data_IF_214893171771
#
_entry.id   IF_214893171771
#
_cell.length_a   1.000
_cell.length_b   1.000
_cell.length_c   1.000
_cell.angle_alpha   90.00
_cell.angle_beta   90.00
_cell.angle_gamma   90.00
#
_symmetry.space_group_name_H-M   'P 1'
#
loop_
_entity.id
_entity.type
_entity.pdbx_description
1 polymer ?
#
# COMPACT_ATOMS: atom_id res chain seq x y z
N UNK A 1 23.70 -42.46 -12.13
CA UNK A 1 23.42 -40.93 -11.82
C UNK A 1 21.99 -40.70 -13.36
N UNK A 2 20.76 -40.43 -12.80
CA UNK A 2 20.14 -40.12 -14.77
C UNK A 2 20.01 -38.81 -13.97
N UNK A 3 20.41 -37.33 -14.35
CA UNK A 3 20.28 -35.90 -14.47
C UNK A 3 18.91 -35.55 -14.91
N UNK A 4 17.89 -35.13 -14.38
CA UNK A 4 16.64 -34.89 -14.58
C UNK A 4 16.93 -33.95 -15.98
N UNK A 5 15.74 -33.95 -17.31
CA UNK A 5 16.45 -33.21 -18.00
C UNK A 5 16.01 -31.74 -17.88
N UNK A 6 15.67 -31.16 -16.40
CA UNK A 6 15.18 -29.86 -15.73
C UNK A 6 16.75 -29.43 -15.14
N UNK A 7 17.58 -29.99 -14.68
CA UNK A 7 18.81 -29.97 -14.57
C UNK A 7 19.71 -29.29 -15.72
N UNK A 8 19.60 -30.17 -16.93
CA UNK A 8 20.27 -30.28 -18.10
C UNK A 8 19.96 -28.68 -18.93
N UNK A 9 18.15 -28.50 -18.80
CA UNK A 9 18.07 -26.88 -19.16
C UNK A 9 18.51 -25.94 -18.33
N UNK A 10 18.76 -26.00 -17.18
CA UNK A 10 19.35 -24.98 -16.22
C UNK A 10 20.76 -24.48 -16.61
N UNK A 11 21.39 -25.72 -16.63
CA UNK A 11 22.78 -25.76 -17.15
C UNK A 11 23.18 -25.06 -18.31
N UNK A 12 22.70 -25.42 -19.66
CA UNK A 12 22.95 -24.98 -20.91
C UNK A 12 22.15 -23.56 -21.10
N UNK A 13 21.09 -23.79 -20.58
CA UNK A 13 20.37 -22.41 -21.17
C UNK A 13 20.20 -21.47 -20.29
N UNK A 14 21.41 -21.33 -19.35
CA UNK A 14 21.31 -20.22 -18.46
C UNK A 14 22.83 -19.20 -19.14
N UNK A 15 23.92 -19.83 -19.50
CA UNK A 15 24.66 -19.41 -20.03
C UNK A 15 24.65 -18.51 -22.06
N UNK A 16 23.63 -19.50 -22.41
CA UNK A 16 23.40 -19.05 -23.94
C UNK A 16 22.43 -17.78 -23.52
N UNK A 17 21.50 -17.42 -22.46
CA UNK A 17 20.46 -16.30 -22.25
C UNK A 17 21.62 -15.09 -21.97
N UNK A 18 22.25 -15.53 -21.28
CA UNK A 18 23.51 -14.38 -20.84
C UNK A 18 24.69 -14.07 -22.11
N UNK A 19 24.81 -14.98 -23.03
CA UNK A 19 25.48 -14.18 -23.98
C UNK A 19 24.40 -13.26 -25.03
N UNK A 20 23.30 -14.20 -25.36
CA UNK A 20 22.37 -13.06 -25.80
C UNK A 20 21.91 -11.67 -25.54
N UNK A 21 22.43 -11.63 -24.17
CA UNK A 21 21.81 -10.32 -23.14
C UNK A 21 23.12 -9.10 -23.77
N UNK A 22 24.25 -10.08 -23.61
CA UNK A 22 25.88 -9.10 -24.35
C UNK A 22 25.63 -8.81 -25.62
N UNK A 23 25.33 -9.65 -26.70
CA UNK A 23 25.47 -9.05 -27.60
C UNK A 23 24.41 -8.32 -27.79
N UNK A 24 22.87 -8.32 -27.46
CA UNK A 24 22.01 -7.38 -27.81
C UNK A 24 22.37 -5.75 -26.76
N UNK A 25 22.70 -5.58 -25.93
CA UNK A 25 23.72 -4.97 -25.18
C UNK A 25 24.83 -4.22 -26.03
N UNK A 26 25.08 -4.89 -26.58
CA UNK A 26 26.42 -3.87 -27.70
C UNK A 26 25.86 -3.38 -28.99
N UNK A 27 25.15 -4.26 -29.39
CA UNK A 27 24.43 -3.48 -30.76
C UNK A 27 23.61 -2.29 -30.44
N UNK A 28 22.92 -2.29 -29.30
CA UNK A 28 21.73 -0.88 -28.93
C UNK A 28 23.30 0.36 -28.66
N UNK A 29 24.22 -0.25 -28.00
CA UNK A 29 25.29 0.57 -27.67
C UNK A 29 26.03 1.90 -29.62
N UNK A 30 26.38 0.41 -29.94
CA UNK A 30 26.98 1.17 -31.23
C UNK A 30 25.63 1.76 -32.24
N UNK A 31 24.28 1.44 -32.32
CA UNK A 31 23.33 2.21 -32.64
C UNK A 31 23.22 3.63 -32.03
N UNK A 32 23.50 3.61 -30.77
CA UNK A 32 23.31 4.60 -30.35
C UNK A 32 24.47 5.95 -30.45
N UNK A 33 25.82 5.36 -30.52
CA UNK A 33 27.07 6.16 -31.28
C UNK A 33 27.03 6.33 -32.28
N UNK A 34 26.63 5.85 -33.17
CA UNK A 34 26.33 6.41 -34.81
C UNK A 34 25.67 7.54 -34.90
N UNK A 35 24.37 7.38 -33.76
CA UNK A 35 23.47 8.53 -33.78
C UNK A 35 24.10 10.04 -33.48
N UNK A 36 24.74 9.61 -32.11
CA UNK A 36 25.28 10.84 -31.86
C UNK A 36 26.28 11.00 -32.84
N UNK A 37 27.49 10.45 -33.11
CA UNK A 37 28.71 10.86 -34.01
C UNK A 37 27.74 12.25 -35.50
N UNK A 38 26.30 11.78 -36.00
CA UNK A 38 25.80 12.43 -36.76
C UNK A 38 25.17 13.49 -36.49
N UNK A 39 24.52 13.17 -34.92
CA UNK A 39 23.85 14.43 -34.40
C UNK A 39 25.51 15.71 -34.10
N UNK A 40 26.63 15.09 -33.66
CA UNK A 40 27.54 15.97 -33.57
C UNK A 40 28.15 16.57 -34.73
N UNK A 41 28.36 16.55 -35.67
CA UNK A 41 28.39 16.87 -36.89
C UNK A 41 27.12 18.11 -37.12
N UNK A 42 25.83 17.73 -36.79
CA UNK A 42 24.82 19.01 -36.88
C UNK A 42 24.77 20.05 -35.91
N UNK A 43 25.37 19.76 -34.71
CA UNK A 43 25.73 20.48 -33.63
C UNK A 43 26.99 21.01 -33.59
N UNK A 44 28.29 20.69 -34.29
CA UNK A 44 29.17 21.36 -34.91
C UNK A 44 29.08 22.45 -35.82
N UNK A 45 28.07 22.72 -36.69
CA UNK A 45 27.84 23.69 -37.58
C UNK A 45 26.94 24.79 -36.74
N UNK A 46 26.58 24.53 -35.61
CA UNK A 46 25.51 25.65 -34.87
C UNK A 46 26.60 26.27 -33.66
N UNK A 47 28.03 25.73 -33.53
CA UNK A 47 28.76 26.08 -32.92
C UNK A 47 29.67 27.61 -33.31
N UNK A 48 29.94 27.35 -34.23
CA UNK A 48 30.87 28.70 -35.62
C UNK A 48 29.98 29.54 -35.78
N UNK A 49 28.06 29.39 -36.12
CA UNK A 49 27.33 30.54 -35.92
C UNK A 49 26.95 31.23 -35.13
N UNK A 50 27.29 31.35 -33.64
CA UNK A 50 27.48 31.63 -32.36
C UNK A 50 28.66 31.48 -31.86
N UNK A 51 29.49 32.52 -32.07
CA UNK A 51 30.79 33.11 -31.52
C UNK A 51 30.30 34.69 -30.52
N UNK A 52 30.68 34.52 -29.49
CA UNK A 52 30.15 35.65 -28.81
C UNK A 52 31.10 36.86 -28.72
N UNK A 53 31.09 37.74 -29.18
CA UNK A 53 31.95 38.85 -29.08
C UNK A 53 32.21 39.46 -27.71
N UNK A 54 33.81 39.09 -26.87
CA UNK A 54 33.98 39.64 -25.64
C UNK A 54 33.45 39.22 -24.55
N UNK A 55 34.18 39.27 -23.26
CA UNK A 55 34.67 38.48 -22.28
C UNK A 55 35.02 39.96 -21.18
N UNK A 56 34.55 40.58 -20.66
CA UNK A 56 34.59 41.83 -19.62
C UNK A 56 33.41 41.34 -18.45
N UNK A 57 33.93 41.55 -16.78
CA UNK A 57 32.93 41.62 -16.15
C UNK A 57 32.32 43.09 -15.53
N UNK A 58 31.13 42.95 -15.41
CA UNK A 58 30.24 43.74 -14.94
C UNK A 58 28.99 43.67 -14.17
N UNK A 59 29.09 43.24 -12.93
CA UNK A 59 27.85 44.19 -12.12
C UNK A 59 27.05 44.69 -12.92
N UNK A 60 25.89 44.92 -13.46
CA UNK A 60 25.08 45.80 -14.10
C UNK A 60 23.85 45.15 -13.81
N UNK A 61 22.79 46.14 -13.03
CA UNK A 61 21.21 45.79 -13.06
C UNK A 61 20.47 44.86 -13.95
N UNK A 62 19.63 44.70 -14.20
CA UNK A 62 18.68 44.04 -15.20
C UNK A 62 17.72 45.42 -15.69
N UNK A 63 18.47 45.51 -17.02
CA UNK A 63 17.57 46.64 -17.67
C UNK A 63 16.16 46.02 -18.07
N UNK A 64 15.13 46.63 -17.63
CA UNK A 64 14.40 46.04 -18.57
C UNK A 64 13.78 46.48 -20.11
N UNK A 65 14.79 46.81 -20.34
CA UNK A 65 14.93 48.05 -21.98
C UNK A 65 14.97 46.73 -23.19
N UNK A 66 15.59 45.65 -22.97
CA UNK A 66 16.00 44.14 -23.36
C UNK A 66 14.80 43.66 -24.19
N UNK A 67 13.78 43.99 -23.98
CA UNK A 67 12.54 43.25 -25.25
C UNK A 67 12.85 42.93 -26.17
N UNK A 68 13.12 41.76 -26.73
CA UNK A 68 12.89 41.02 -28.05
C UNK A 68 12.44 42.27 -28.93
N UNK A 69 12.60 43.04 -29.44
CA UNK A 69 11.54 44.25 -30.61
C UNK A 69 11.70 43.16 -31.81
N UNK A 70 11.23 41.82 -31.81
CA UNK A 70 11.18 41.61 -32.76
C UNK A 70 9.33 40.96 -32.95
N UNK A 71 8.58 42.15 -33.58
CA UNK A 71 7.14 41.70 -33.80
C UNK A 71 6.55 40.93 -33.63
N UNK A 72 5.73 40.00 -33.34
CA UNK A 72 5.25 38.36 -33.69
C UNK A 72 4.58 38.00 -34.97
N UNK A 73 4.27 39.74 -35.97
CA UNK A 73 3.54 39.48 -37.17
C UNK A 73 4.38 38.66 -38.12
N UNK A 74 6.19 38.81 -37.98
CA UNK A 74 7.29 38.65 -39.11
C UNK A 74 8.10 37.65 -38.54
N UNK A 75 7.45 36.25 -37.83
CA UNK A 75 7.81 35.32 -37.57
C UNK A 75 7.86 34.36 -38.77
N UNK A 76 8.64 33.02 -39.19
CA UNK A 76 8.04 32.28 -39.99
C UNK A 76 7.59 31.07 -38.85
N UNK A 77 6.73 30.26 -39.76
CA UNK A 77 5.76 29.19 -38.90
C UNK A 77 6.93 28.82 -37.93
N UNK A 78 7.76 28.32 -38.36
CA UNK A 78 8.81 27.30 -37.40
C UNK A 78 9.44 28.29 -36.11
N UNK A 79 10.02 29.57 -36.93
CA UNK A 79 10.09 30.19 -35.47
C UNK A 79 9.12 30.38 -34.23
N UNK A 80 7.99 30.80 -34.99
CA UNK A 80 7.15 30.41 -34.07
C UNK A 80 6.62 29.54 -33.02
N UNK A 81 7.19 28.25 -33.65
CA UNK A 81 6.57 27.02 -32.92
C UNK A 81 7.87 26.79 -31.94
N UNK A 82 9.41 26.97 -32.27
CA UNK A 82 10.59 27.25 -31.70
C UNK A 82 9.86 28.06 -30.63
N UNK A 83 9.91 29.31 -30.46
CA UNK A 83 8.93 30.33 -29.42
C UNK A 83 8.34 29.75 -28.22
N UNK A 84 7.23 28.84 -28.96
CA UNK A 84 6.19 28.64 -28.13
C UNK A 84 6.99 27.40 -27.37
N UNK A 85 7.31 26.64 -28.06
CA UNK A 85 8.13 25.40 -27.21
C UNK A 85 9.31 25.32 -26.21
N UNK A 86 10.03 26.98 -26.86
CA UNK A 86 10.92 27.32 -25.31
C UNK A 86 10.12 27.54 -24.47
N UNK A 87 8.89 28.68 -24.26
CA UNK A 87 7.97 28.95 -23.65
C UNK A 87 7.49 27.77 -22.80
N UNK A 88 7.06 26.90 -23.31
CA UNK A 88 6.46 25.28 -22.23
C UNK A 88 7.19 25.36 -21.56
N UNK A 89 9.03 24.60 -22.32
CA UNK A 89 9.44 24.15 -21.57
C UNK A 89 10.20 24.85 -20.47
N UNK A 90 10.16 26.34 -20.39
CA UNK A 90 10.20 27.11 -19.53
C UNK A 90 9.00 27.01 -17.76
N UNK A 91 7.47 26.85 -18.71
CA UNK A 91 6.91 26.70 -17.66
C UNK A 91 7.02 25.23 -17.10
N UNK A 92 7.08 24.28 -17.75
CA UNK A 92 7.16 22.90 -17.51
C UNK A 92 8.20 23.04 -16.26
N UNK A 93 9.08 23.45 -16.75
CA UNK A 93 10.45 23.65 -15.82
C UNK A 93 9.79 24.14 -14.23
N UNK A 94 9.36 24.91 -14.25
CA UNK A 94 8.80 25.78 -13.08
C UNK A 94 7.62 25.08 -12.51
N UNK A 95 6.85 24.88 -13.17
CA UNK A 95 5.82 23.35 -12.39
C UNK A 95 6.73 22.22 -11.68
N UNK A 96 7.31 21.70 -12.56
CA UNK A 96 8.70 20.96 -11.82
C UNK A 96 8.92 21.07 -10.78
N UNK A 97 9.93 22.22 -10.73
CA UNK A 97 9.96 22.68 -9.39
C UNK A 97 9.30 22.95 -8.36
N UNK A 98 7.92 23.63 -8.59
CA UNK A 98 6.58 24.04 -7.63
C UNK A 98 6.09 22.59 -7.11
N UNK A 99 6.13 21.37 -8.04
CA UNK A 99 5.70 20.35 -7.72
C UNK A 99 6.69 19.69 -6.15
N UNK A 100 7.98 19.70 -6.90
CA UNK A 100 9.18 19.12 -6.30
C UNK A 100 8.99 19.41 -4.70
N UNK A 101 8.82 20.81 -4.48
CA UNK A 101 8.80 22.05 -3.48
C UNK A 101 7.41 21.11 -2.72
N UNK A 102 6.39 20.71 -3.13
CA UNK A 102 5.26 20.03 -2.65
C UNK A 102 5.39 19.12 -2.01
N UNK A 103 6.00 18.67 -2.55
CA UNK A 103 6.50 16.80 -2.43
C UNK A 103 7.40 17.12 -1.16
N UNK A 104 8.55 18.04 -1.16
CA UNK A 104 9.14 18.15 0.05
C UNK A 104 8.44 18.54 1.06
N UNK A 105 7.30 19.16 0.82
CA UNK A 105 6.45 20.19 2.19
C UNK A 105 5.33 18.89 2.52
N UNK A 106 4.59 17.89 1.74
CA UNK A 106 4.25 16.92 2.23
C UNK A 106 4.68 16.13 2.82
N UNK A 107 6.30 15.47 2.53
CA UNK A 107 6.96 14.49 3.22
C UNK A 107 7.01 15.60 4.40
N UNK A 108 7.53 16.61 4.59
CA UNK A 108 7.67 17.40 5.79
C UNK A 108 6.48 17.02 7.18
N UNK A 109 5.01 17.21 6.53
CA UNK A 109 3.94 17.17 6.98
C UNK A 109 3.66 15.80 7.43
N UNK A 110 3.93 14.47 7.08
CA UNK A 110 4.22 13.26 7.13
C UNK A 110 5.04 12.96 8.14
N UNK A 111 5.80 13.52 8.16
CA UNK A 111 6.98 12.93 9.13
C UNK A 111 6.96 13.61 10.75
N UNK A 112 6.53 14.91 10.41
CA UNK A 112 5.59 15.52 11.65
C UNK A 112 4.19 15.27 12.15
N UNK A 113 3.82 14.42 11.51
CA UNK A 113 2.33 13.78 11.97
C UNK A 113 2.68 12.32 12.36
N UNK A 114 3.54 11.65 11.68
CA UNK A 114 4.52 10.28 12.42
C UNK A 114 5.34 10.52 13.73
N UNK A 115 6.02 11.50 13.83
CA UNK A 115 6.61 11.59 14.79
C UNK A 115 5.61 12.69 16.10
N UNK A 116 4.52 13.23 15.48
CA UNK A 116 3.48 13.35 16.69
C UNK A 116 2.32 12.63 17.01
N UNK A 117 2.08 11.31 16.44
CA UNK A 117 1.64 10.06 16.84
C UNK A 117 2.20 8.89 17.37
N UNK A 118 3.91 8.96 16.93
CA UNK A 118 4.77 8.34 17.53
C UNK A 118 4.86 8.42 18.71
N UNK A 119 5.26 9.78 19.32
CA UNK A 119 5.35 10.65 20.41
C UNK A 119 4.04 10.71 21.92
N UNK A 120 2.85 10.87 20.71
CA UNK A 120 1.52 10.55 21.53
C UNK A 120 1.18 9.18 22.16
N UNK A 121 1.42 8.59 21.22
CA UNK A 121 0.67 7.27 21.64
C UNK A 121 1.20 6.50 22.67
N UNK A 122 2.97 6.82 22.99
CA UNK A 122 3.43 6.75 24.09
C UNK A 122 2.69 6.89 25.46
N UNK A 123 2.17 8.47 25.49
CA UNK A 123 1.22 8.25 26.48
C UNK A 123 -0.24 8.35 26.71
N UNK A 124 -0.61 7.81 25.09
CA UNK A 124 -1.71 7.91 24.88
C UNK A 124 -2.29 6.08 26.18
N UNK A 125 -3.63 6.29 26.98
CA UNK A 125 -4.56 4.96 27.29
C UNK A 125 -4.15 4.19 26.15
N UNK A 126 -4.24 3.20 26.48
CA UNK A 126 -3.67 1.71 25.90
C UNK A 126 -4.03 1.98 23.88
N UNK A 127 -3.11 1.88 23.47
CA UNK A 127 -3.54 1.82 22.08
C UNK A 127 -4.31 0.99 22.00
N UNK A 128 -5.35 1.03 20.57
CA UNK A 128 -6.53 0.64 20.24
C UNK A 128 -6.33 -1.14 19.88
N UNK A 129 -5.07 -1.39 19.18
CA UNK A 129 -4.48 -2.45 18.86
C UNK A 129 -4.10 -3.55 19.98
N UNK A 130 -3.70 -2.26 21.21
CA UNK A 130 -3.09 -3.69 22.61
C UNK A 130 -4.79 -3.47 23.33
N UNK A 131 -5.83 -3.02 23.36
CA UNK A 131 -7.18 -3.22 23.39
C UNK A 131 -8.04 -4.44 23.04
N UNK A 132 -7.81 -4.40 21.91
CA UNK A 132 -8.01 -5.39 20.69
C UNK A 132 -7.15 -6.82 21.06
N UNK A 133 -5.88 -6.71 21.71
CA UNK A 133 -5.08 -7.87 21.91
C UNK A 133 -5.39 -8.05 23.43
N UNK A 134 -5.42 -7.44 24.07
CA UNK A 134 -6.02 -8.10 25.51
C UNK A 134 -7.48 -8.50 25.55
N UNK A 135 -8.49 -8.10 24.31
CA UNK A 135 -9.80 -8.67 24.85
C UNK A 135 -9.81 -10.24 24.00
N UNK A 136 -8.71 -10.26 23.06
CA UNK A 136 -8.53 -11.75 22.61
C UNK A 136 -8.27 -12.46 23.78
N UNK A 137 -6.96 -12.31 24.58
CA UNK A 137 -6.39 -13.02 25.45
C UNK A 137 -7.85 -13.28 26.76
N UNK A 138 -8.47 -12.25 27.11
CA UNK A 138 -9.66 -12.37 27.88
C UNK A 138 -10.46 -13.15 27.39
N UNK A 139 -10.86 -13.27 26.27
CA UNK A 139 -11.55 -14.12 25.55
C UNK A 139 -11.30 -15.50 25.84
N UNK A 140 -10.15 -15.97 25.25
CA UNK A 140 -9.26 -17.24 25.21
C UNK A 140 -9.12 -17.63 26.37
N UNK A 141 -8.91 -16.89 27.67
CA UNK A 141 -9.07 -17.62 29.21
C UNK A 141 -10.60 -17.60 29.66
N UNK A 142 -11.67 -16.63 29.41
CA UNK A 142 -13.07 -16.80 29.31
C UNK A 142 -13.41 -18.35 29.05
N UNK A 143 -13.09 -18.49 27.29
CA UNK A 143 -13.40 -19.59 26.78
C UNK A 143 -13.12 -20.66 27.54
N UNK A 144 -11.93 -20.77 27.84
CA UNK A 144 -11.03 -22.08 28.44
C UNK A 144 -11.59 -22.45 29.58
N UNK A 145 -12.64 -21.14 30.63
CA UNK A 145 -13.16 -21.72 31.95
C UNK A 145 -14.34 -21.84 31.50
N UNK A 146 -15.05 -21.71 30.47
CA UNK A 146 -16.46 -22.33 30.72
C UNK A 146 -16.47 -23.62 30.52
N UNK A 147 -17.54 -24.34 31.00
CA UNK A 147 -18.08 -25.51 30.90
C UNK A 147 -18.42 -25.89 29.86
N UNK A 148 -19.42 -25.01 28.78
CA UNK A 148 -19.98 -24.70 27.38
C UNK A 148 -18.89 -25.62 26.27
N UNK A 149 -17.77 -24.60 26.60
CA UNK A 149 -16.77 -24.83 25.80
C UNK A 149 -15.70 -25.84 25.56
N UNK A 150 -16.26 -27.05 26.37
CA UNK A 150 -15.39 -28.47 26.33
C UNK A 150 -15.94 -28.80 25.17
N UNK A 151 -17.28 -28.34 24.48
CA UNK A 151 -17.82 -29.02 23.24
C UNK A 151 -17.06 -28.93 22.34
N UNK A 152 -15.78 -27.64 22.28
CA UNK A 152 -14.99 -27.57 20.84
C UNK A 152 -13.61 -27.49 20.94
N UNK A 153 -13.14 -28.18 19.98
CA UNK A 153 -11.28 -28.25 19.74
C UNK A 153 -10.83 -27.17 20.20
N UNK A 154 -9.41 -27.50 20.52
CA UNK A 154 -8.90 -26.26 21.05
C UNK A 154 -8.23 -25.69 19.42
N UNK A 155 -8.38 -26.17 18.42
CA UNK A 155 -8.58 -24.96 17.24
C UNK A 155 -9.93 -23.99 17.16
N UNK A 156 -10.96 -24.42 17.51
CA UNK A 156 -11.84 -24.13 17.40
C UNK A 156 -12.27 -22.52 17.85
N UNK A 157 -11.46 -23.03 19.57
CA UNK A 157 -11.60 -22.50 20.43
C UNK A 157 -10.54 -20.91 20.40
N UNK A 158 -9.43 -21.39 19.60
CA UNK A 158 -8.60 -20.39 19.17
C UNK A 158 -9.27 -19.30 17.73
N UNK A 159 -9.93 -20.28 16.77
CA UNK A 159 -10.92 -19.42 16.36
C UNK A 159 -12.03 -18.02 16.64
N UNK A 160 -12.61 -18.69 17.67
CA UNK A 160 -14.06 -18.62 18.07
C UNK A 160 -13.26 -16.91 19.23
N UNK A 161 -11.96 -17.68 19.65
CA UNK A 161 -11.44 -16.04 20.28
C UNK A 161 -10.56 -15.15 19.28
N UNK A 162 -10.00 -15.69 18.19
CA UNK A 162 -9.90 -14.84 17.14
C UNK A 162 -10.85 -14.06 16.37
N UNK A 163 -12.03 -14.70 16.32
CA UNK A 163 -13.04 -14.20 15.12
C UNK A 163 -14.30 -12.60 16.31
N UNK A 164 -13.97 -13.12 17.69
CA UNK A 164 -14.54 -12.06 18.74
C UNK A 164 -13.63 -10.62 18.86
N UNK A 165 -12.46 -11.38 19.00
CA UNK A 165 -11.34 -9.11 19.01
C UNK A 165 -11.42 -9.37 17.28
N UNK A 166 -11.91 -9.53 16.30
CA UNK A 166 -12.20 -9.26 15.31
C UNK A 166 -13.43 -9.02 14.86
N UNK A 167 -13.98 -9.05 15.45
CA UNK A 167 -15.48 -8.55 15.05
C UNK A 167 -15.66 -7.29 16.41
N UNK A 168 -15.07 -7.20 17.11
CA UNK A 168 -14.94 -6.09 18.68
C UNK A 168 -14.14 -4.88 17.77
N UNK A 169 -13.28 -5.48 17.28
CA UNK A 169 -12.44 -4.31 16.68
C UNK A 169 -13.31 -3.62 14.77
N UNK A 170 -13.95 -4.98 14.51
CA UNK A 170 -14.59 -4.10 13.17
C UNK A 170 -15.77 -3.33 13.27
N UNK A 171 -16.21 -3.89 14.87
CA UNK A 171 -17.80 -3.16 15.39
C UNK A 171 -17.40 -1.82 15.76
N UNK A 172 -16.46 -1.66 16.50
CA UNK A 172 -16.11 -0.46 16.72
C UNK A 172 -15.42 0.62 15.74
N UNK A 173 -14.36 0.36 14.96
CA UNK A 173 -13.93 1.15 13.83
C UNK A 173 -14.93 1.58 13.12
N UNK A 174 -16.11 1.13 12.92
CA UNK A 174 -16.99 0.68 12.03
C UNK A 174 -17.84 2.38 12.57
N UNK A 175 -18.10 2.31 13.91
CA UNK A 175 -19.23 3.59 14.64
C UNK A 175 -18.45 4.42 15.29
N UNK A 176 -17.00 4.45 14.79
CA UNK A 176 -15.98 5.59 15.71
C UNK A 176 -16.00 5.39 17.13
N UNK A 177 -16.43 4.59 17.29
CA UNK A 177 -16.55 3.96 19.10
C UNK A 177 -15.23 4.08 19.86
N UNK A 178 -15.73 4.95 20.89
CA UNK A 178 -14.71 4.26 22.38
C UNK A 178 -15.16 4.29 23.79
N UNK A 179 -14.81 2.80 24.00
CA UNK A 179 -15.69 2.56 25.13
C UNK A 179 -14.89 2.63 26.61
N UNK A 180 -15.46 3.13 27.14
CA UNK A 180 -15.20 3.16 28.56
C UNK A 180 -14.51 1.50 29.39
N UNK A 181 -13.91 1.41 30.11
CA UNK A 181 -13.47 0.30 30.69
C UNK A 181 -14.56 -1.17 31.09
N UNK A 182 -15.39 -0.06 32.04
CA UNK A 182 -17.09 -0.86 32.57
C UNK A 182 -17.46 -1.31 31.01
N UNK A 183 -17.49 -0.66 30.09
CA UNK A 183 -18.23 -1.20 29.28
C UNK A 183 -17.70 -2.17 28.13
N UNK A 184 -16.19 -1.68 28.17
CA UNK A 184 -15.83 -2.60 27.53
C UNK A 184 -15.64 -4.58 28.09
N UNK A 185 -16.09 -4.72 29.60
CA UNK A 185 -15.86 -5.63 30.48
C UNK A 185 -17.08 -6.37 30.21
N UNK A 186 -18.35 -5.55 30.05
CA UNK A 186 -19.59 -5.70 29.92
C UNK A 186 -19.96 -6.34 28.30
N UNK A 187 -19.19 -5.79 27.23
CA UNK A 187 -18.96 -6.74 26.01
C UNK A 187 -18.05 -8.18 25.88
N UNK A 188 -17.17 -8.32 26.69
CA UNK A 188 -16.22 -9.08 26.31
C UNK A 188 -17.02 -10.24 27.61
N UNK A 189 -17.91 -9.76 28.44
CA UNK A 189 -18.35 -10.99 29.61
C UNK A 189 -19.69 -11.09 29.04
N UNK A 190 -20.94 -10.38 28.57
CA UNK A 190 -22.28 -10.53 27.75
C UNK A 190 -22.33 -10.85 26.66
N UNK A 191 -21.67 -10.31 25.31
CA UNK A 191 -21.97 -9.74 24.38
C UNK A 191 -20.98 -11.34 23.23
N UNK A 192 -19.32 -10.88 23.84
CA UNK A 192 -18.71 -12.00 22.72
C UNK A 192 -18.76 -13.22 22.88
N UNK A 193 -18.43 -13.60 24.41
CA UNK A 193 -19.42 -15.12 24.17
C UNK A 193 -20.36 -15.57 23.23
N UNK A 194 -21.23 -14.89 23.32
CA UNK A 194 -22.30 -15.32 22.66
C UNK A 194 -22.40 -15.05 20.93
N UNK A 195 -21.57 -14.47 20.96
CA UNK A 195 -20.83 -13.91 19.11
C UNK A 195 -19.77 -15.29 18.90
N UNK A 196 -18.74 -15.71 19.83
CA UNK A 196 -18.25 -16.68 19.86
C UNK A 196 -18.49 -17.90 19.80
N UNK A 197 -19.30 -18.30 20.44
CA UNK A 197 -20.20 -19.66 20.51
C UNK A 197 -21.08 -19.64 18.79
N UNK A 198 -21.86 -18.37 18.35
CA UNK A 198 -22.33 -18.73 16.86
C UNK A 198 -21.55 -19.07 15.96
N UNK A 199 -20.24 -18.95 16.32
CA UNK A 199 -19.24 -18.74 15.28
C UNK A 199 -18.47 -20.40 15.65
N UNK A 200 -18.24 -20.66 16.46
CA UNK A 200 -18.02 -22.26 16.89
C UNK A 200 -18.76 -23.14 16.10
N UNK A 201 -20.12 -22.97 16.58
CA UNK A 201 -21.20 -23.45 16.26
C UNK A 201 -21.36 -23.67 14.47
N UNK A 202 -20.95 -22.66 14.15
CA UNK A 202 -20.92 -21.97 12.71
C UNK A 202 -19.89 -23.12 12.06
N UNK A 203 -18.64 -22.94 12.40
CA UNK A 203 -17.67 -23.68 12.25
C UNK A 203 -17.65 -25.12 11.99
N UNK A 204 -18.45 -25.90 12.65
CA UNK A 204 -18.71 -27.18 12.49
C UNK A 204 -19.68 -27.57 11.12
N UNK A 205 -20.56 -26.45 10.82
CA UNK A 205 -21.39 -26.19 9.60
C UNK A 205 -20.80 -26.06 8.32
N UNK A 206 -19.44 -24.66 8.74
CA UNK A 206 -18.57 -24.55 7.33
C UNK A 206 -17.63 -25.16 7.03
N UNK A 207 -17.11 -25.47 7.81
CA UNK A 207 -15.73 -26.95 7.53
C UNK A 207 -16.13 -28.47 7.27
N UNK A 208 -16.35 -28.72 6.06
CA UNK A 208 -16.14 -30.28 6.44
C UNK A 208 -15.39 -30.97 6.19
N UNK A 209 -13.93 -30.77 6.94
CA UNK A 209 -13.19 -31.22 6.93
C UNK A 209 -11.61 -30.50 8.01
N UNK A 210 -10.99 -30.99 8.53
CA UNK A 210 -9.99 -30.20 9.22
C UNK A 210 -9.55 -29.83 8.75
N UNK A 211 -9.23 -29.82 7.02
CA UNK A 211 -8.26 -28.67 6.63
C UNK A 211 -8.56 -27.42 6.81
N UNK A 212 -9.82 -27.49 6.32
CA UNK A 212 -10.97 -26.08 5.95
C UNK A 212 -11.45 -25.69 7.54
N UNK A 213 -11.30 -26.23 8.32
CA UNK A 213 -11.50 -25.76 9.55
C UNK A 213 -10.16 -24.93 10.20
N UNK A 214 -8.72 -25.47 9.60
CA UNK A 214 -7.81 -24.80 9.74
C UNK A 214 -7.68 -23.14 9.47
N UNK A 215 -7.99 -23.29 7.94
CA UNK A 215 -8.32 -22.30 6.74
C UNK A 215 -9.30 -21.26 7.42
N UNK A 216 -10.24 -21.52 8.08
CA UNK A 216 -11.68 -20.84 8.65
C UNK A 216 -10.76 -19.51 9.66
N UNK A 217 -9.75 -20.63 10.73
CA UNK A 217 -9.26 -20.16 11.69
C UNK A 217 -7.89 -19.21 11.26
N UNK A 218 -7.75 -19.55 10.52
CA UNK A 218 -6.54 -18.43 9.90
C UNK A 218 -7.04 -17.47 9.22
N UNK A 219 -8.00 -17.06 8.38
CA UNK A 219 -9.22 -16.36 8.22
C UNK A 219 -9.42 -15.53 9.53
N UNK A 220 -10.13 -15.75 10.43
CA UNK A 220 -10.05 -14.86 11.63
C UNK A 220 -9.26 -14.02 12.25
N UNK A 221 -7.61 -15.05 12.22
CA UNK A 221 -6.20 -14.47 12.48
C UNK A 221 -6.04 -13.07 11.17
N UNK A 222 -5.99 -13.35 10.24
CA UNK A 222 -5.32 -12.24 9.14
C UNK A 222 -6.25 -12.05 8.22
N UNK A 223 -7.72 -12.11 8.08
CA UNK A 223 -8.43 -11.73 7.08
C UNK A 223 -8.32 -12.21 5.26
N UNK A 224 -7.27 -13.06 5.68
CA UNK A 224 -6.79 -13.94 4.18
C UNK A 224 -7.80 -14.90 3.58
N UNK A 225 -8.19 -14.33 2.87
CA UNK A 225 -8.93 -15.62 1.87
C UNK A 225 -8.23 -16.14 0.77
N UNK A 226 -7.43 -16.05 0.13
CA UNK A 226 -6.29 -16.36 -0.57
C UNK A 226 -6.29 -17.97 -0.71
N UNK A 227 -6.55 -18.76 0.25
CA UNK A 227 -6.00 -20.24 0.37
C UNK A 227 -7.71 -20.75 0.72
N UNK A 228 -8.67 -20.20 0.24
CA UNK A 228 -9.97 -20.86 0.73
C UNK A 228 -10.95 -21.06 -1.11
N UNK A 229 -11.19 -21.87 -0.85
CA UNK A 229 -12.61 -22.39 -2.21
C UNK A 229 -13.54 -21.36 -1.94
N UNK A 230 -13.75 -20.93 -3.45
CA UNK A 230 -15.17 -20.57 -3.39
C UNK A 230 -16.64 -20.85 -2.73
N UNK A 231 -16.45 -22.29 -2.17
CA UNK A 231 -17.40 -22.70 -1.88
C UNK A 231 -17.35 -22.44 0.19
N UNK A 232 -16.11 -22.98 -0.06
CA UNK A 232 -16.01 -22.22 1.78
C UNK A 232 -16.41 -21.38 2.14
N UNK A 233 -15.70 -20.04 1.23
CA UNK A 233 -16.17 -18.61 1.58
C UNK A 233 -17.17 -18.27 1.08
N UNK A 234 -18.26 -18.89 0.67
CA UNK A 234 -19.86 -18.95 0.66
C UNK A 234 -20.54 -19.00 1.89
N UNK A 235 -19.76 -20.25 2.30
CA UNK A 235 -20.86 -21.09 3.28
C UNK A 235 -20.33 -20.27 4.62
N UNK A 236 -18.66 -19.72 4.43
CA UNK A 236 -18.21 -19.21 5.75
C UNK A 236 -19.01 -17.66 6.17
N UNK A 237 -19.08 -16.92 5.13
CA UNK A 237 -19.88 -15.62 4.93
C UNK A 237 -21.23 -16.18 5.10
N UNK A 238 -22.34 -16.79 5.22
CA UNK A 238 -23.38 -17.38 4.92
C UNK A 238 -23.70 -17.31 7.07
N UNK A 239 -22.96 -17.92 7.17
CA UNK A 239 -22.17 -18.32 8.75
C UNK A 239 -22.28 -17.34 9.68
N UNK A 240 -20.90 -16.25 9.18
CA UNK A 240 -20.92 -15.06 9.81
C UNK A 240 -21.90 -14.26 9.62
N UNK A 241 -22.91 -13.54 8.83
CA UNK A 241 -23.44 -12.76 8.66
C UNK A 241 -24.58 -12.80 9.67
N UNK A 242 -25.01 -13.86 10.07
CA UNK A 242 -26.20 -13.60 11.29
C UNK A 242 -25.40 -13.78 12.51
N UNK A 243 -24.45 -14.42 12.80
CA UNK A 243 -23.81 -14.17 14.06
C UNK A 243 -23.39 -12.77 14.05
N UNK A 244 -23.27 -11.69 12.95
CA UNK A 244 -22.71 -10.26 13.42
C UNK A 244 -23.83 -9.02 13.44
N UNK A 245 -24.88 -9.97 12.90
CA UNK A 245 -25.97 -9.21 13.18
C UNK A 245 -26.96 -9.36 14.45
N UNK A 246 -26.70 -10.47 15.05
CA UNK A 246 -27.02 -10.08 16.19
C UNK A 246 -25.86 -9.74 17.33
N UNK A 247 -24.93 -10.04 17.06
CA UNK A 247 -23.57 -9.01 17.83
C UNK A 247 -24.29 -7.44 17.88
N UNK A 248 -24.24 -6.82 16.46
CA UNK A 248 -24.51 -5.79 16.33
C UNK A 248 -26.26 -5.11 17.30
N UNK A 249 -27.10 -6.19 17.41
CA UNK A 249 -28.45 -5.66 17.83
C UNK A 249 -28.29 -5.60 19.44
N UNK A 250 -27.42 -6.91 20.21
CA UNK A 250 -26.76 -6.60 21.26
C UNK A 250 -25.92 -5.58 21.59
N UNK A 251 -25.38 -4.97 20.76
CA UNK A 251 -24.35 -3.90 21.17
C UNK A 251 -25.08 -2.44 20.95
N UNK A 252 -26.52 -2.46 20.33
CA UNK A 252 -27.01 -1.64 20.56
C UNK A 252 -27.46 -0.24 21.49
N UNK A 253 -27.02 -1.01 22.54
CA UNK A 253 -27.36 -0.65 24.20
C UNK A 253 -25.98 0.32 24.50
N UNK A 254 -25.04 0.09 23.10
CA UNK A 254 -24.23 1.39 23.80
C UNK A 254 -24.09 2.26 22.43
N UNK A 255 -25.39 2.57 21.43
CA UNK A 255 -25.80 3.49 21.00
C UNK A 255 -27.03 4.48 21.33
N UNK A 256 -28.09 4.02 22.67
CA UNK A 256 -28.72 4.79 23.11
C UNK A 256 -28.38 5.52 24.11
#
# INVERSE_FOLDING_TARGET
>A
MQLSKLKLALLIGGPVLLIILIATGYFIYTGISDQQAENRKKVEGFGEMVSPADSGPANAAIDPELAPSIGQNNLSPTQRVISNMKQERVKLLDEAIEMRKQIASLKGKIAELELYRTTNERYAPHTFNEEVSKVHTRMKQFLASQDESKRFTSTQLKGMAAASAQEYRRYLTSRKLLLDPDQIDTVVTNHLPVYAYCIGDGIDIAANNRSEERMVVEYFKTEKTDLMGSRLKSDLKAIIAPCQELFAQRMSYLSN
#
